data_IF_537227074249
#
_entry.id   IF_537227074249
#
_cell.length_a   1.000
_cell.length_b   1.000
_cell.length_c   1.000
_cell.angle_alpha   90.00
_cell.angle_beta   90.00
_cell.angle_gamma   90.00
#
_symmetry.space_group_name_H-M   'P 1'
#
loop_
_entity.id
_entity.type
_entity.pdbx_description
1 polymer ?
#
# COMPACT_ATOMS: atom_id res chain seq x y z
N UNK A 1 -27.31 5.04 20.64
CA UNK A 1 -25.81 5.26 20.64
C UNK A 1 -26.09 6.51 19.93
N UNK A 2 -25.24 7.53 20.26
CA UNK A 2 -25.04 8.35 19.22
C UNK A 2 -23.83 8.05 18.56
N UNK A 3 -23.71 7.47 17.31
CA UNK A 3 -22.21 7.51 16.88
C UNK A 3 -21.13 8.42 16.18
N UNK A 4 -21.89 9.46 16.39
CA UNK A 4 -21.63 10.97 15.57
C UNK A 4 -20.79 11.24 16.84
N UNK A 5 -20.98 11.15 18.24
CA UNK A 5 -20.35 11.65 19.61
C UNK A 5 -19.38 10.52 19.52
N UNK A 6 -19.70 9.16 19.47
CA UNK A 6 -18.53 8.29 20.00
C UNK A 6 -17.52 8.35 18.79
N UNK A 7 -17.67 8.62 17.38
CA UNK A 7 -16.23 9.16 16.51
C UNK A 7 -15.52 10.35 16.82
N UNK A 8 -16.45 11.17 17.45
CA UNK A 8 -16.01 12.83 17.98
C UNK A 8 -15.01 12.33 18.87
N UNK A 9 -15.22 11.51 19.86
CA UNK A 9 -14.45 10.80 20.74
C UNK A 9 -13.20 9.91 20.65
N UNK A 10 -13.64 9.50 19.50
CA UNK A 10 -12.41 8.43 19.48
C UNK A 10 -11.69 9.25 18.26
N UNK A 11 -12.01 9.71 17.44
CA UNK A 11 -11.01 10.65 16.42
C UNK A 11 -11.42 12.57 16.98
N UNK A 12 -10.52 12.97 18.39
CA UNK A 12 -11.22 14.30 18.11
C UNK A 12 -9.94 15.27 17.72
N UNK A 13 -9.10 14.68 17.10
CA UNK A 13 -8.08 15.59 16.52
C UNK A 13 -8.39 15.39 14.70
N UNK A 14 -8.90 14.52 14.42
CA UNK A 14 -9.24 14.55 13.07
C UNK A 14 -10.16 15.15 12.40
N UNK A 15 -9.63 16.32 11.45
CA UNK A 15 -10.62 17.37 10.66
C UNK A 15 -10.64 17.28 8.88
N UNK A 16 -9.94 16.27 8.94
CA UNK A 16 -9.87 15.84 7.29
C UNK A 16 -11.39 15.23 6.85
N UNK A 17 -11.75 15.45 6.21
CA UNK A 17 -13.23 14.52 5.34
C UNK A 17 -12.97 13.09 4.23
N UNK A 18 -13.65 12.26 4.07
CA UNK A 18 -13.04 10.86 3.55
C UNK A 18 -13.23 12.02 1.66
N UNK A 19 -13.85 13.12 1.64
CA UNK A 19 -13.88 13.58 -0.03
C UNK A 19 -12.47 14.40 0.59
N UNK A 20 -11.79 15.35 1.12
CA UNK A 20 -10.81 15.84 1.07
C UNK A 20 -9.67 14.70 0.74
N UNK A 21 -9.60 13.16 1.45
CA UNK A 21 -8.75 12.10 1.24
C UNK A 21 -9.34 11.93 -0.26
N UNK A 22 -9.97 11.85 -0.82
CA UNK A 22 -10.44 10.89 -2.27
C UNK A 22 -9.88 12.04 -3.39
N UNK A 23 -9.97 13.55 -2.89
CA UNK A 23 -9.71 14.62 -3.92
C UNK A 23 -7.65 14.19 -4.04
N UNK A 24 -7.21 13.80 -3.33
CA UNK A 24 -5.80 14.31 -3.28
C UNK A 24 -5.61 12.55 -4.10
N UNK A 25 -6.52 11.93 -4.76
CA UNK A 25 -6.57 10.34 -5.40
C UNK A 25 -7.34 10.40 -6.66
N UNK A 26 -6.64 10.95 -7.71
CA UNK A 26 -7.41 11.30 -9.09
C UNK A 26 -8.05 9.65 -9.25
N UNK A 27 -8.75 9.85 -10.23
CA UNK A 27 -9.32 8.42 -10.78
C UNK A 27 -8.16 8.04 -12.26
N UNK A 28 -7.75 6.56 -11.49
CA UNK A 28 -6.92 5.93 -13.00
C UNK A 28 -7.02 6.19 -14.05
N UNK A 29 -6.79 6.14 -15.09
CA UNK A 29 -7.14 6.40 -16.90
C UNK A 29 -6.51 4.63 -17.23
N UNK A 30 -6.78 3.83 -16.65
CA UNK A 30 -7.04 2.32 -17.07
C UNK A 30 -7.54 1.98 -18.25
N UNK A 31 -7.75 0.79 -19.05
CA UNK A 31 -8.42 -0.16 -19.98
C UNK A 31 -9.81 -0.66 -18.98
N UNK A 32 -10.84 -0.39 -19.32
CA UNK A 32 -11.63 -1.48 -19.15
C UNK A 32 -11.68 -2.90 -18.58
N UNK A 33 -11.55 -3.20 -17.38
CA UNK A 33 -11.24 -4.45 -16.93
C UNK A 33 -9.88 -4.40 -16.63
N UNK A 34 -9.09 -3.48 -16.70
CA UNK A 34 -7.58 -3.63 -15.99
C UNK A 34 -7.41 -3.81 -14.77
N UNK A 35 -6.79 -4.69 -13.84
CA UNK A 35 -6.74 -4.85 -12.88
C UNK A 35 -5.82 -4.42 -12.12
N UNK A 36 -5.84 -3.83 -10.73
CA UNK A 36 -4.88 -3.41 -9.73
C UNK A 36 -4.69 -4.52 -8.80
N UNK A 37 -3.27 -4.22 -8.72
CA UNK A 37 -2.94 -5.82 -7.52
C UNK A 37 -2.42 -5.09 -7.06
N UNK A 38 -1.39 -5.60 -5.73
CA UNK A 38 -0.90 -5.20 -4.49
C UNK A 38 0.51 -6.65 -3.90
N UNK A 39 1.09 -6.10 -4.15
CA UNK A 39 2.00 -6.87 -2.90
C UNK A 39 2.32 -6.08 -1.68
N UNK A 40 2.04 -6.89 -0.43
CA UNK A 40 1.90 -6.08 0.49
C UNK A 40 2.85 -6.61 1.57
N UNK A 41 4.58 -6.61 1.42
CA UNK A 41 4.97 -7.00 2.43
C UNK A 41 5.59 -6.83 3.90
N UNK A 42 5.50 -7.36 5.01
CA UNK A 42 5.99 -6.86 6.37
C UNK A 42 7.75 -6.73 6.24
N UNK A 43 8.48 -5.54 6.48
CA UNK A 43 9.77 -5.99 6.76
C UNK A 43 10.21 -6.53 7.72
N UNK A 44 9.80 -7.65 8.51
CA UNK A 44 9.81 -8.53 9.91
C UNK A 44 10.78 -9.73 9.48
N UNK A 45 11.04 -9.99 8.43
CA UNK A 45 11.49 -11.06 8.59
C UNK A 45 11.89 -11.60 6.31
N UNK A 46 12.80 -12.58 6.24
CA UNK A 46 13.17 -13.35 4.96
C UNK A 46 11.93 -13.16 3.82
N UNK A 47 12.10 -12.57 3.08
CA UNK A 47 11.40 -12.97 1.64
C UNK A 47 11.71 -14.57 1.30
N UNK A 48 10.65 -15.55 1.45
CA UNK A 48 10.22 -17.27 0.90
C UNK A 48 9.60 -17.46 -0.52
N UNK A 49 9.81 -18.31 -0.91
CA UNK A 49 9.12 -18.82 -2.35
C UNK A 49 7.41 -18.13 -2.14
N UNK A 50 6.73 -18.25 -1.85
CA UNK A 50 5.38 -18.40 -1.52
C UNK A 50 4.93 -16.66 -1.50
N UNK A 51 5.85 -15.97 -0.86
CA UNK A 51 5.96 -14.63 -1.28
C UNK A 51 6.11 -14.10 -2.52
N UNK A 52 7.36 -14.34 -2.95
CA UNK A 52 7.58 -14.41 -4.61
C UNK A 52 6.37 -15.23 -5.84
N UNK A 53 5.69 -16.42 -5.62
CA UNK A 53 4.49 -16.92 -6.07
C UNK A 53 3.55 -15.43 -6.04
N UNK A 54 3.58 -15.56 -4.61
CA UNK A 54 1.77 -14.46 -4.91
C UNK A 54 2.27 -13.44 -5.68
N UNK A 55 3.34 -12.79 -5.60
CA UNK A 55 3.73 -11.58 -6.46
C UNK A 55 3.82 -11.78 -7.94
N UNK A 56 3.86 -13.07 -8.24
CA UNK A 56 4.42 -13.29 -9.72
C UNK A 56 2.75 -13.37 -10.66
N UNK A 57 1.60 -14.19 -9.43
CA UNK A 57 0.57 -13.84 -9.88
C UNK A 57 -0.05 -12.70 -9.80
N UNK A 58 0.01 -11.91 -9.02
CA UNK A 58 -0.21 -10.58 -9.00
C UNK A 58 0.11 -9.69 -10.19
N UNK A 59 1.90 -9.55 -10.34
CA UNK A 59 2.01 -9.28 -11.49
C UNK A 59 1.44 -9.54 -12.80
N UNK A 60 1.25 -10.53 -12.87
CA UNK A 60 0.87 -10.98 -14.77
C UNK A 60 -0.77 -10.85 -14.73
N UNK A 61 -1.48 -11.21 -13.25
CA UNK A 61 -2.99 -10.51 -13.83
C UNK A 61 -3.18 -8.59 -13.85
N UNK A 62 -2.69 -7.89 -13.24
CA UNK A 62 -2.30 -6.53 -13.52
C UNK A 62 -1.86 -6.57 -14.97
N UNK A 63 -1.04 -7.26 -14.98
CA UNK A 63 0.07 -6.77 -16.48
C UNK A 63 -0.83 -7.04 -17.78
N UNK A 64 -1.18 -8.47 -17.62
CA UNK A 64 -2.02 -9.53 -18.58
C UNK A 64 -3.36 -7.97 -18.85
N UNK A 65 -3.73 -7.65 -18.14
CA UNK A 65 -5.14 -7.11 -18.05
C UNK A 65 -5.19 -5.46 -18.50
N UNK A 66 -3.36 -4.97 -18.62
CA UNK A 66 -3.46 -3.63 -19.16
C UNK A 66 -3.32 -2.40 -17.34
N UNK A 67 -3.35 -3.45 -16.50
CA UNK A 67 -3.49 -2.94 -14.89
C UNK A 67 -1.94 -2.12 -14.60
N UNK A 68 -2.11 -1.96 -13.03
CA UNK A 68 -1.07 -1.47 -12.33
C UNK A 68 -0.75 -2.73 -11.56
N UNK A 69 0.50 -3.13 -11.02
CA UNK A 69 1.30 -4.07 -10.28
C UNK A 69 1.69 -2.73 -8.91
N UNK A 70 1.87 -2.94 -7.74
CA UNK A 70 2.26 -1.98 -6.79
C UNK A 70 2.52 -2.50 -5.63
N UNK A 71 3.92 -2.15 -4.82
CA UNK A 71 4.37 -2.62 -3.82
C UNK A 71 3.70 -1.41 -2.61
N UNK A 72 3.33 -2.10 -1.72
CA UNK A 72 3.11 -1.24 -0.55
C UNK A 72 3.91 -2.15 1.00
N UNK A 73 4.73 -1.00 1.55
CA UNK A 73 5.53 -1.86 2.70
C UNK A 73 4.66 -1.70 3.92
N UNK A 74 4.33 -3.09 4.31
CA UNK A 74 3.20 -3.03 5.64
C UNK A 74 4.70 -2.71 6.71
N UNK A 75 4.84 -1.67 7.30
CA UNK A 75 6.13 -1.57 8.35
C UNK A 75 4.93 -0.89 9.60
N UNK A 76 4.16 -1.67 10.12
CA UNK A 76 3.16 -1.08 11.50
C UNK A 76 3.92 -1.65 12.53
N UNK A 77 4.51 -3.10 12.70
CA UNK A 77 5.30 -3.74 13.20
C UNK A 77 6.64 -3.47 13.77
N UNK A 78 7.02 -2.18 14.09
CA UNK A 78 8.21 -1.87 14.58
C UNK A 78 8.84 -2.25 15.81
N UNK A 79 8.56 -3.50 16.33
CA UNK A 79 9.20 -4.00 16.76
C UNK A 79 9.79 -5.42 16.61
N UNK A 80 9.42 -5.82 15.33
CA UNK A 80 9.71 -7.24 14.37
C UNK A 80 10.86 -6.16 13.31
N UNK A 81 10.66 -4.82 12.49
CA UNK A 81 11.38 -4.82 12.14
C UNK A 81 12.79 -5.10 11.88
N UNK A 82 13.41 -5.34 10.76
CA UNK A 82 14.50 -5.65 10.97
C UNK A 82 15.10 -4.50 9.66
N UNK A 83 16.35 -4.27 10.70
CA UNK A 83 17.45 -3.81 9.53
C UNK A 83 18.05 -3.85 8.50
N UNK A 84 17.33 -2.88 7.21
CA UNK A 84 17.93 -3.28 5.76
C UNK A 84 16.64 -4.30 5.25
N UNK A 85 15.51 -4.47 6.02
CA UNK A 85 14.71 -4.91 5.55
C UNK A 85 14.07 -5.13 4.19
N UNK A 86 13.41 -3.89 4.36
CA UNK A 86 13.18 -3.15 2.55
C UNK A 86 14.07 -3.26 1.44
N UNK A 87 15.04 -3.06 1.60
CA UNK A 87 16.35 -3.20 1.03
C UNK A 87 16.04 -4.83 0.68
N UNK A 88 16.38 -5.75 1.62
CA UNK A 88 16.62 -7.10 0.93
C UNK A 88 14.87 -7.13 0.33
N UNK A 89 13.75 -6.94 0.55
CA UNK A 89 12.74 -7.11 -0.14
C UNK A 89 12.79 -6.76 -1.68
N UNK A 90 13.01 -5.82 -1.84
CA UNK A 90 13.15 -4.86 -3.22
C UNK A 90 14.27 -5.82 -4.26
N UNK A 91 15.49 -5.99 -3.54
CA UNK A 91 16.58 -7.23 -4.08
C UNK A 91 16.04 -8.53 -4.08
N UNK A 92 15.43 -9.20 -3.44
CA UNK A 92 14.62 -10.54 -3.76
C UNK A 92 13.22 -10.55 -4.99
N UNK A 93 12.50 -9.33 -5.16
CA UNK A 93 11.59 -9.19 -5.95
C UNK A 93 12.59 -8.63 -7.68
N UNK A 94 13.04 -7.77 -7.60
CA UNK A 94 14.36 -7.73 -8.54
C UNK A 94 15.07 -9.13 -9.21
N UNK A 95 15.73 -10.20 -8.18
CA UNK A 95 16.44 -11.21 -8.45
C UNK A 95 15.21 -11.93 -9.11
N UNK A 96 14.39 -11.96 -9.37
CA UNK A 96 12.83 -12.72 -9.48
C UNK A 96 12.55 -11.91 -10.78
N UNK A 97 13.13 -10.78 -11.36
CA UNK A 97 12.25 -10.22 -12.12
C UNK A 97 10.93 -9.29 -12.50
N UNK A 98 11.07 -9.18 -11.11
CA UNK A 98 9.24 -8.87 -10.81
C UNK A 98 9.13 -7.39 -10.46
N UNK A 99 8.77 -6.32 -11.28
CA UNK A 99 9.17 -4.97 -11.57
C UNK A 99 7.57 -4.72 -11.00
N UNK A 100 7.94 -3.70 -10.60
CA UNK A 100 6.51 -2.72 -10.06
C UNK A 100 6.37 -1.43 -10.45
N UNK A 101 5.21 -1.33 -11.20
CA UNK A 101 4.74 0.11 -11.91
C UNK A 101 5.06 1.91 -10.55
N UNK A 102 4.23 1.20 -9.56
CA UNK A 102 4.21 2.19 -8.52
C UNK A 102 4.28 1.38 -7.36
N UNK A 103 5.22 2.46 -5.80
CA UNK A 103 5.23 1.53 -4.90
C UNK A 103 6.93 2.22 -4.29
N UNK A 104 7.23 1.38 -3.69
CA UNK A 104 8.40 1.84 -2.70
C UNK A 104 9.30 1.47 -3.50
N UNK A 105 10.69 2.00 -3.43
CA UNK A 105 12.00 1.31 -4.84
C UNK A 105 12.79 2.22 -3.78
N UNK A 106 14.19 1.75 -3.99
CA UNK A 106 15.69 2.05 -3.89
C UNK A 106 15.75 3.40 -3.59
N UNK A 107 15.13 4.08 -4.46
CA UNK A 107 15.17 6.07 -4.30
C UNK A 107 13.99 6.56 -3.68
N UNK A 108 13.10 5.60 -2.93
CA UNK A 108 12.68 6.36 -2.56
C UNK A 108 11.10 5.62 -3.07
N UNK A 109 9.41 6.73 -3.35
CA UNK A 109 8.35 6.29 -3.42
C UNK A 109 8.14 6.80 -4.67
N UNK A 110 7.58 5.65 -5.82
CA UNK A 110 7.04 5.95 -7.03
C UNK A 110 5.64 6.28 -7.30
N UNK A 111 4.83 6.86 -8.19
CA UNK A 111 3.55 6.81 -8.70
C UNK A 111 2.65 8.07 -7.64
N UNK A 112 1.30 8.12 -7.71
CA UNK A 112 1.07 9.55 -6.84
C UNK A 112 -0.45 8.92 -6.16
N UNK A 113 -0.42 7.60 -6.18
CA UNK A 113 -1.23 7.02 -4.90
C UNK A 113 -0.32 6.94 -3.98
N UNK A 114 0.60 7.36 -3.47
CA UNK A 114 0.90 6.94 -2.21
C UNK A 114 0.30 7.73 -0.95
N UNK A 115 0.32 7.80 0.34
CA UNK A 115 2.65 7.12 0.38
C UNK A 115 2.76 5.79 -0.14
N UNK A 116 3.69 4.92 0.18
CA UNK A 116 3.61 3.57 -0.16
C UNK A 116 3.88 2.69 1.10
N UNK A 117 3.81 3.25 2.12
CA UNK A 117 4.55 2.80 3.57
C UNK A 117 3.10 2.81 4.31
N UNK A 118 2.51 1.68 5.23
CA UNK A 118 1.72 1.77 5.49
C UNK A 118 1.51 2.58 6.56
N UNK A 119 2.75 2.46 7.66
CA UNK A 119 2.58 3.43 8.75
C UNK A 119 2.41 4.64 8.51
N UNK A 120 2.62 5.42 7.19
CA UNK A 120 2.38 6.50 6.59
C UNK A 120 1.02 6.95 6.45
N UNK A 121 -0.18 6.17 6.24
CA UNK A 121 -1.33 6.14 5.81
C UNK A 121 -2.30 6.13 6.98
N UNK A 122 -2.10 6.63 8.03
CA UNK A 122 -2.69 6.44 9.26
C UNK A 122 -4.02 7.86 9.43
N UNK A 123 -3.59 8.77 8.76
CA UNK A 123 -4.49 9.59 8.66
C UNK A 123 -5.80 8.99 7.63
N UNK A 124 -5.51 8.51 6.46
CA UNK A 124 -6.12 7.81 5.54
C UNK A 124 -7.72 6.87 6.35
N UNK A 125 -6.49 5.66 7.13
CA UNK A 125 -7.30 4.66 8.06
C UNK A 125 -8.36 5.63 9.11
N UNK A 126 -7.77 6.72 9.62
CA UNK A 126 -8.60 7.18 10.80
C UNK A 126 -10.32 8.20 10.06
N UNK A 127 -9.77 8.54 8.95
CA UNK A 127 -10.73 9.64 8.31
C UNK A 127 -12.08 8.34 8.00
N UNK A 128 -11.20 7.41 7.16
CA UNK A 128 -12.78 6.46 7.22
C UNK A 128 -13.29 5.26 7.88
N UNK A 129 -12.23 5.10 9.26
CA UNK A 129 -12.99 4.42 10.26
C UNK A 129 -14.09 5.30 11.30
N UNK A 130 -13.62 7.03 11.00
CA UNK A 130 -14.15 7.94 11.95
C UNK A 130 -15.92 8.20 10.97
N UNK A 131 -15.71 8.04 9.63
CA UNK A 131 -16.95 7.73 8.92
C UNK A 131 -17.82 6.57 9.08
N UNK A 132 -17.43 5.11 9.60
CA UNK A 132 -17.96 4.56 9.76
C UNK A 132 -19.22 4.38 10.56
#
# INVERSE_FOLDING_TARGET
MDYHALAQLLFPHLTASPEEILARYPARQLPEGARITRMAPSPTGFMHLGNLYGALVDERLAHQSGGVFYLRIEDTDKKREVAGGVATILDAFSAFGLPFDEGVSAQGETGIYGPYRQSLRAEIYQVFAKKL
#
